data_IF_075408334902
#
_entry.id   IF_075408334902
#
_cell.length_a   1.000
_cell.length_b   1.000
_cell.length_c   1.000
_cell.angle_alpha   90.00
_cell.angle_beta   90.00
_cell.angle_gamma   90.00
#
_symmetry.space_group_name_H-M   'P 1'
#
loop_
_entity.id
_entity.type
_entity.pdbx_description
1 polymer ?
#
# COMPACT_ATOMS: atom_id res chain seq x y z
N UNK A 1 1.89 15.55 -22.01
CA UNK A 1 1.68 13.98 -21.15
C UNK A 1 2.91 13.79 -20.60
N UNK A 2 4.06 14.03 -20.74
CA UNK A 2 5.02 13.24 -20.58
C UNK A 2 5.45 13.98 -19.03
N UNK A 3 5.16 15.48 -18.90
CA UNK A 3 5.39 15.89 -17.85
C UNK A 3 4.64 15.84 -16.80
N UNK A 4 3.48 15.09 -16.74
CA UNK A 4 2.87 14.65 -15.84
C UNK A 4 3.05 12.89 -14.90
N UNK A 5 3.13 12.21 -16.04
CA UNK A 5 4.01 11.02 -15.50
C UNK A 5 5.40 11.12 -14.77
N UNK A 6 6.45 12.04 -15.24
CA UNK A 6 7.60 12.47 -14.45
C UNK A 6 7.24 12.94 -13.65
N UNK A 7 6.33 13.98 -13.37
CA UNK A 7 5.74 14.53 -11.93
C UNK A 7 5.40 13.43 -11.00
N UNK A 8 4.51 12.48 -11.36
CA UNK A 8 3.75 11.29 -10.51
C UNK A 8 5.25 10.37 -10.00
N UNK A 9 6.01 10.06 -10.74
CA UNK A 9 7.34 9.44 -10.61
C UNK A 9 8.50 10.40 -9.77
N UNK A 10 7.96 11.25 -9.89
CA UNK A 10 9.25 11.97 -9.13
C UNK A 10 8.84 11.87 -7.46
N UNK A 11 7.24 12.23 -7.35
CA UNK A 11 6.66 12.71 -6.24
C UNK A 11 6.54 10.91 -5.59
N UNK A 12 6.79 9.79 -6.10
CA UNK A 12 6.62 8.42 -5.47
C UNK A 12 7.25 7.80 -4.54
N UNK A 13 8.85 8.01 -4.96
CA UNK A 13 9.56 8.29 -3.80
C UNK A 13 9.44 8.57 -2.30
N UNK A 14 8.97 9.87 -2.00
CA UNK A 14 8.13 10.66 -0.84
C UNK A 14 6.84 10.07 -0.44
N UNK A 15 5.81 9.21 -1.27
CA UNK A 15 4.81 8.29 -0.89
C UNK A 15 5.82 7.09 -0.50
N UNK A 16 6.32 6.58 -1.21
CA UNK A 16 7.58 5.22 -0.81
C UNK A 16 7.97 5.07 0.86
N UNK A 17 8.49 6.31 1.20
CA UNK A 17 9.10 6.68 2.33
C UNK A 17 7.79 6.66 3.20
N UNK A 18 6.71 6.95 2.95
CA UNK A 18 5.29 7.03 4.10
C UNK A 18 5.01 5.72 4.12
N UNK A 19 5.01 4.91 3.35
CA UNK A 19 4.54 3.21 3.72
C UNK A 19 5.68 2.49 4.14
N UNK A 20 7.30 2.83 4.09
CA UNK A 20 7.79 2.92 4.77
C UNK A 20 7.78 3.07 5.85
N UNK A 21 7.67 3.97 6.49
CA UNK A 21 7.09 4.78 7.91
C UNK A 21 5.97 3.60 7.96
N UNK A 22 5.04 3.23 7.95
CA UNK A 22 4.00 2.69 7.70
C UNK A 22 3.91 1.58 8.33
N UNK A 23 4.77 0.23 7.43
CA UNK A 23 5.23 -0.85 7.75
C UNK A 23 6.22 -0.72 9.05
N UNK A 24 7.27 0.41 9.41
CA UNK A 24 7.87 0.14 10.52
C UNK A 24 7.60 0.13 12.03
N UNK A 25 6.69 1.42 11.71
CA UNK A 25 5.33 1.67 13.01
C UNK A 25 4.67 0.27 13.14
N UNK A 26 4.19 -0.06 12.11
CA UNK A 26 3.19 -1.44 12.07
C UNK A 26 4.32 -3.01 12.74
N UNK A 27 5.43 -2.85 12.90
CA UNK A 27 6.11 -3.90 13.56
C UNK A 27 6.28 -3.59 14.54
N UNK A 28 5.94 -2.02 15.29
CA UNK A 28 6.24 -2.14 17.08
C UNK A 28 4.62 -2.41 17.65
N UNK A 29 5.01 -3.00 19.11
CA UNK A 29 3.78 -3.05 19.71
C UNK A 29 3.17 -2.71 20.68
N UNK A 30 4.06 -1.10 20.51
CA UNK A 30 3.83 0.03 21.34
C UNK A 30 2.77 0.75 20.89
N UNK A 31 2.04 1.30 21.80
CA UNK A 31 0.58 1.59 21.43
C UNK A 31 0.94 3.09 20.95
N UNK A 32 1.69 4.02 21.15
CA UNK A 32 1.70 5.23 20.17
C UNK A 32 2.23 4.90 18.85
N UNK A 33 3.06 3.50 18.52
CA UNK A 33 3.48 3.12 17.10
C UNK A 33 1.71 3.15 16.22
N UNK A 34 1.48 1.93 16.97
CA UNK A 34 -0.42 1.72 16.42
C UNK A 34 -1.18 3.18 16.08
N UNK A 35 -0.84 4.00 16.92
CA UNK A 35 -1.92 5.21 17.02
C UNK A 35 -1.00 6.36 15.31
N UNK A 36 0.20 5.93 15.29
CA UNK A 36 1.06 6.41 13.61
C UNK A 36 0.73 5.84 12.48
N UNK A 37 0.51 4.47 13.00
CA UNK A 37 -0.12 3.20 11.91
C UNK A 37 -0.85 4.04 11.09
N UNK A 38 -2.47 4.01 12.37
CA UNK A 38 -3.65 5.08 11.97
C UNK A 38 -3.71 6.42 11.09
N UNK A 39 -2.61 7.23 11.61
CA UNK A 39 -2.27 8.72 11.52
C UNK A 39 -2.46 8.55 9.54
N UNK A 40 -1.01 7.41 9.29
CA UNK A 40 -0.42 7.37 8.34
C UNK A 40 -1.42 6.93 7.20
N UNK A 41 -2.52 5.85 7.70
CA UNK A 41 -3.95 6.11 6.40
C UNK A 41 -4.51 6.62 6.44
N UNK A 42 -4.95 7.94 6.93
CA UNK A 42 -4.84 8.93 6.57
C UNK A 42 -4.13 9.93 5.66
N UNK A 43 -2.93 10.24 5.93
CA UNK A 43 -1.89 11.04 5.60
C UNK A 43 -1.48 10.74 4.06
N UNK A 44 -1.21 9.58 4.05
CA UNK A 44 -0.98 8.85 2.79
C UNK A 44 -1.88 9.64 1.43
N UNK A 45 -3.20 9.20 1.75
CA UNK A 45 -4.28 9.90 0.70
C UNK A 45 -4.21 10.92 0.55
N UNK A 46 -4.23 12.08 1.83
CA UNK A 46 -4.22 13.42 1.63
C UNK A 46 -2.47 13.93 0.54
N UNK A 47 -1.63 13.45 0.92
CA UNK A 47 -0.55 14.06 0.13
C UNK A 47 -0.70 13.59 -1.49
N UNK A 48 -0.77 12.11 -1.89
CA UNK A 48 -1.09 11.98 -2.97
C UNK A 48 -1.91 12.82 -3.59
N UNK A 49 -2.86 13.02 -3.18
CA UNK A 49 -4.59 14.29 -3.88
C UNK A 49 -3.54 15.53 -3.55
N UNK A 50 -3.02 16.18 -2.42
CA UNK A 50 -1.79 17.43 -2.80
C UNK A 50 -1.01 17.18 -3.89
N UNK A 51 -0.46 16.05 -4.23
CA UNK A 51 0.85 16.10 -5.49
C UNK A 51 0.00 16.62 -6.63
N UNK A 52 -1.31 15.57 -6.64
CA UNK A 52 -2.15 15.67 -7.74
C UNK A 52 -2.65 17.48 -8.55
N UNK A 53 -2.92 17.49 -6.88
CA UNK A 53 -3.38 19.09 -7.70
C UNK A 53 -2.48 20.13 -7.24
N UNK A 54 -1.15 19.92 -6.96
CA UNK A 54 0.42 20.33 -7.83
C UNK A 54 0.45 20.35 -8.69
N UNK A 55 0.58 18.81 -9.79
CA UNK A 55 0.60 18.69 -10.45
C UNK A 55 -0.38 19.06 -11.34
N UNK A 56 -1.53 19.26 -11.20
CA UNK A 56 -2.41 19.75 -12.02
C UNK A 56 -2.64 21.39 -12.66
N UNK A 57 -2.45 22.29 -11.61
CA UNK A 57 -2.02 23.70 -11.33
C UNK A 57 -0.61 23.86 -11.77
N UNK A 58 0.54 23.29 -11.75
CA UNK A 58 2.04 23.71 -11.94
C UNK A 58 2.41 22.91 -13.51
N UNK A 59 1.65 21.85 -13.96
CA UNK A 59 2.44 20.98 -14.88
C UNK A 59 1.13 20.29 -15.89
N UNK A 60 -0.21 21.03 -15.91
CA UNK A 60 -0.84 20.25 -16.85
C UNK A 60 -2.20 21.85 -17.11
N UNK A 61 -1.58 22.84 -16.71
CA UNK A 61 -2.73 24.19 -17.18
C UNK A 61 -3.85 24.03 -16.19
N UNK A 62 -4.14 23.21 -14.78
CA UNK A 62 -5.05 23.63 -14.21
C UNK A 62 -6.40 22.16 -14.51
N UNK A 63 -6.03 21.50 -15.79
CA UNK A 63 -6.35 20.61 -16.23
C UNK A 63 -6.46 19.58 -15.88
N UNK A 64 -7.53 18.65 -15.65
CA UNK A 64 -6.78 17.14 -15.32
C UNK A 64 -8.34 16.45 -15.64
N UNK A 65 -8.19 14.94 -16.54
CA UNK A 65 -9.35 14.14 -17.13
C UNK A 65 -9.37 13.30 -15.95
N UNK A 66 -10.56 12.58 -15.66
CA UNK A 66 -10.06 11.50 -14.85
C UNK A 66 -9.43 10.32 -15.24
N UNK A 67 -8.88 10.25 -16.71
CA UNK A 67 -7.89 9.00 -17.04
C UNK A 67 -6.54 9.31 -16.77
N UNK A 68 -6.22 10.91 -16.94
CA UNK A 68 -4.63 11.55 -16.90
C UNK A 68 -4.75 11.67 -15.39
N UNK A 69 -5.46 11.93 -14.51
CA UNK A 69 -5.68 11.50 -13.05
C UNK A 69 -5.38 10.28 -12.43
N UNK A 70 -6.27 9.53 -13.44
CA UNK A 70 -5.79 7.90 -12.60
C UNK A 70 -4.73 7.15 -13.33
N UNK A 71 -4.30 7.35 -14.16
CA UNK A 71 -2.58 6.96 -14.41
C UNK A 71 -2.22 7.85 -13.81
N UNK A 72 -1.53 9.04 -13.65
CA UNK A 72 -0.94 9.68 -12.45
C UNK A 72 -0.80 9.10 -11.10
N UNK A 73 -2.27 8.73 -10.84
CA UNK A 73 -2.10 7.97 -8.76
C UNK A 73 -1.17 6.75 -9.32
N UNK A 74 -1.75 5.71 -10.25
CA UNK A 74 -1.74 4.38 -10.87
C UNK A 74 0.21 4.20 -10.37
N UNK A 75 0.65 5.34 -11.55
CA UNK A 75 1.94 5.05 -11.58
C UNK A 75 2.95 5.87 -10.23
N UNK A 76 2.07 6.48 -9.55
CA UNK A 76 2.59 7.10 -8.17
C UNK A 76 2.58 5.93 -7.29
N UNK A 77 2.01 5.19 -7.26
CA UNK A 77 1.44 3.97 -6.13
C UNK A 77 2.20 2.81 -6.33
N UNK A 78 2.15 3.21 -7.91
CA UNK A 78 2.94 1.39 -8.32
C UNK A 78 4.74 1.67 -7.63
N UNK A 79 4.99 2.95 -8.50
CA UNK A 79 6.37 3.25 -7.33
C UNK A 79 7.00 3.49 -6.41
N UNK A 80 5.46 3.85 -5.14
CA UNK A 80 5.50 3.63 -4.21
C UNK A 80 5.90 2.63 -3.29
N UNK A 81 4.88 1.31 -3.86
CA UNK A 81 4.54 -0.04 -3.55
C UNK A 81 5.89 -0.48 -3.73
N UNK A 82 6.62 -0.32 -5.14
CA UNK A 82 8.27 -1.19 -5.19
C UNK A 82 9.20 -0.70 -4.22
N UNK A 83 8.85 0.62 -4.15
CA UNK A 83 10.13 1.15 -3.26
C UNK A 83 10.10 0.45 -1.56
N UNK A 84 8.65 0.81 -1.45
CA UNK A 84 8.26 -0.25 0.09
C UNK A 84 8.78 -1.37 0.36
N UNK A 85 7.96 -2.44 -0.91
CA UNK A 85 8.73 -3.76 -1.09
C UNK A 85 10.06 -4.20 -0.73
N UNK A 86 10.72 -3.45 -2.03
CA UNK A 86 12.44 -3.62 -1.78
C UNK A 86 12.76 -3.34 -0.12
N UNK A 87 12.57 -2.19 0.27
CA UNK A 87 12.88 -2.13 1.42
C UNK A 87 12.21 -2.53 2.70
N UNK A 88 11.18 -3.87 2.30
CA UNK A 88 10.48 -5.25 3.16
C UNK A 88 11.09 -5.86 3.15
N UNK A 89 11.58 -6.42 1.94
CA UNK A 89 12.69 -7.23 1.84
C UNK A 89 13.63 -7.24 2.25
N UNK A 90 14.64 -6.38 2.02
CA UNK A 90 15.53 -6.31 3.01
C UNK A 90 15.39 -6.28 4.39
N UNK A 91 14.53 -5.52 4.97
CA UNK A 91 14.16 -5.42 6.47
C UNK A 91 13.81 -7.49 7.20
N UNK A 92 12.82 -7.89 6.09
CA UNK A 92 12.92 -8.93 6.69
C UNK A 92 13.94 -10.30 6.22
N UNK A 93 14.99 -9.75 5.35
CA UNK A 93 15.76 -11.27 4.92
C UNK A 93 17.34 -11.04 5.77
N UNK A 94 17.42 -9.59 6.04
CA UNK A 94 19.18 -9.25 6.36
C UNK A 94 18.83 -7.99 7.62
N UNK A 95 17.27 -7.98 7.92
CA UNK A 95 17.70 -6.60 9.29
C UNK A 95 17.17 -7.46 10.33
N UNK A 96 16.17 -8.10 10.71
CA UNK A 96 15.10 -8.51 11.30
C UNK A 96 14.73 -9.60 10.77
N UNK A 97 15.33 -10.93 10.78
CA UNK A 97 15.13 -12.45 10.55
C UNK A 97 14.39 -12.98 10.79
N UNK A 98 14.46 -12.62 12.59
CA UNK A 98 12.87 -12.72 13.35
C UNK A 98 11.45 -12.82 13.60
N UNK A 99 11.39 -11.56 12.44
CA UNK A 99 10.04 -10.76 11.94
C UNK A 99 9.09 -11.80 11.72
N UNK A 100 9.44 -12.86 10.49
CA UNK A 100 8.89 -13.45 10.05
C UNK A 100 8.40 -15.00 10.81
N UNK A 101 9.01 -15.24 11.64
CA UNK A 101 9.03 -16.35 12.89
C UNK A 101 7.77 -16.09 13.79
N UNK A 102 8.42 -14.98 14.29
CA UNK A 102 7.57 -14.02 15.68
C UNK A 102 5.89 -13.93 14.88
N UNK A 103 6.02 -13.10 13.47
CA UNK A 103 4.75 -13.19 12.99
C UNK A 103 3.78 -14.39 12.87
N UNK A 104 4.63 -15.19 11.91
CA UNK A 104 3.92 -16.61 11.87
C UNK A 104 3.49 -17.32 13.62
N UNK A 105 4.67 -17.56 14.51
CA UNK A 105 3.89 -17.73 15.70
C UNK A 105 2.40 -17.26 15.91
N UNK A 106 2.33 -15.89 15.98
CA UNK A 106 1.31 -15.02 16.55
C UNK A 106 0.22 -15.53 15.67
N UNK A 107 0.57 -15.80 14.25
CA UNK A 107 -0.68 -16.14 13.42
C UNK A 107 -1.07 -17.57 13.57
N UNK A 108 -0.24 -18.58 14.09
CA UNK A 108 -0.90 -20.13 13.81
C UNK A 108 -1.42 -19.62 15.64
N UNK A 109 -0.84 -19.11 16.58
CA UNK A 109 -1.66 -19.16 18.00
C UNK A 109 -3.16 -18.77 17.66
N UNK A 110 -3.22 -17.68 16.75
CA UNK A 110 -4.84 -16.89 16.43
C UNK A 110 -5.70 -18.09 15.50
N UNK A 111 -4.82 -18.45 14.74
CA UNK A 111 -6.15 -19.67 13.98
C UNK A 111 -6.15 -21.14 14.62
N UNK A 112 -5.22 -21.12 15.61
CA UNK A 112 -5.81 -22.12 16.44
C UNK A 112 -6.75 -21.95 17.32
N UNK A 113 -6.75 -20.57 17.53
CA UNK A 113 -8.07 -20.33 18.27
C UNK A 113 -9.57 -19.69 18.02
N UNK A 114 -9.03 -19.60 16.44
CA UNK A 114 -10.24 -19.62 15.59
C UNK A 114 -10.72 -20.95 15.33
N UNK A 115 -10.13 -21.71 14.68
CA UNK A 115 -10.63 -23.26 15.04
C UNK A 115 -11.19 -24.01 15.77
N UNK A 116 -10.46 -23.63 17.13
CA UNK A 116 -11.59 -23.88 18.56
C UNK A 116 -12.62 -23.14 18.91
N UNK A 117 -13.00 -21.96 18.12
CA UNK A 117 -13.76 -21.98 18.52
C UNK A 117 -15.04 -21.74 17.44
N UNK A 118 -14.81 -22.19 16.14
CA UNK A 118 -15.75 -22.20 14.92
C UNK A 118 -16.05 -23.47 15.18
N UNK A 119 -15.45 -24.73 15.52
CA UNK A 119 -15.43 -26.18 14.90
C UNK A 119 -15.92 -26.51 13.55
N UNK A 120 -15.02 -25.74 12.59
CA UNK A 120 -15.54 -26.46 11.33
C UNK A 120 -14.81 -25.74 10.40
N UNK A 121 -13.65 -26.25 10.48
CA UNK A 121 -12.38 -25.92 9.38
C UNK A 121 -12.52 -26.61 8.13
N UNK A 122 -12.98 -26.37 7.08
CA UNK A 122 -12.84 -26.78 5.84
C UNK A 122 -11.70 -27.41 5.40
N UNK A 123 -10.70 -26.85 6.05
CA UNK A 123 -8.84 -27.21 6.05
C UNK A 123 -8.82 -27.77 6.93
N UNK A 124 -8.27 -28.75 6.34
CA UNK A 124 -7.28 -29.90 7.65
C UNK A 124 -6.08 -28.72 8.25
N UNK A 125 -5.32 -29.67 9.29
CA UNK A 125 -4.43 -28.68 9.80
C UNK A 125 -2.78 -28.67 9.29
N UNK A 126 -2.79 -29.82 8.58
CA UNK A 126 -1.52 -29.77 7.45
C UNK A 126 -1.72 -28.98 6.45
N UNK A 127 -2.85 -29.02 5.85
CA UNK A 127 -2.81 -27.43 4.67
C UNK A 127 -2.63 -26.17 5.45
N UNK A 128 -3.39 -25.96 6.63
CA UNK A 128 -3.34 -25.14 7.15
C UNK A 128 -1.69 -24.22 7.44
N UNK A 129 -0.98 -25.81 8.06
CA UNK A 129 0.08 -25.21 8.29
C UNK A 129 1.50 -24.87 7.04
N UNK A 130 1.14 -25.67 5.81
CA UNK A 130 1.69 -25.10 4.59
C UNK A 130 1.21 -23.71 3.95
N UNK A 131 0.10 -23.20 4.12
CA UNK A 131 -0.35 -22.07 3.97
C UNK A 131 0.59 -20.95 4.74
N UNK A 132 0.09 -21.05 5.99
CA UNK A 132 1.14 -20.19 6.90
C UNK A 132 3.07 -20.02 6.66
N UNK A 133 3.38 -21.29 6.80
CA UNK A 133 4.63 -21.64 6.50
C UNK A 133 5.24 -20.69 5.03
N UNK A 134 4.30 -21.01 3.69
CA UNK A 134 4.56 -20.27 2.73
C UNK A 134 4.21 -18.70 2.78
N UNK A 135 3.13 -18.48 3.46
CA UNK A 135 2.89 -16.80 3.54
C UNK A 135 3.95 -16.26 4.40
N UNK A 136 4.70 -16.68 5.27
CA UNK A 136 5.88 -16.18 5.92
C UNK A 136 7.41 -16.44 5.13
N UNK A 137 7.23 -16.70 4.35
CA UNK A 137 8.60 -17.13 3.60
C UNK A 137 8.85 -15.35 3.20
N UNK A 138 10.14 -15.07 3.28
CA UNK A 138 10.62 -13.75 3.28
C UNK A 138 9.90 -13.13 1.67
N UNK A 139 10.40 -13.59 0.41
CA UNK A 139 9.71 -13.69 -0.93
C UNK A 139 7.78 -13.47 -0.76
N UNK A 140 7.81 -14.54 -0.29
CA UNK A 140 5.93 -14.44 -0.24
C UNK A 140 5.48 -13.59 0.68
N UNK A 141 5.90 -13.06 1.64
CA UNK A 141 5.67 -12.00 2.27
C UNK A 141 5.78 -10.56 1.73
N UNK A 142 7.05 -10.42 1.19
CA UNK A 142 7.19 -9.39 0.10
C UNK A 142 6.22 -9.07 -0.96
N UNK A 143 5.69 -10.13 -1.70
CA UNK A 143 5.28 -9.66 -2.65
C UNK A 143 3.61 -9.39 -2.87
N UNK A 144 2.88 -10.28 -0.85
CA UNK A 144 1.63 -10.11 -0.44
C UNK A 144 1.83 -8.75 -0.15
N UNK A 145 2.76 -8.23 0.18
CA UNK A 145 3.00 -6.79 0.97
C UNK A 145 2.81 -5.32 -0.07
N UNK A 146 3.59 -5.96 -1.32
CA UNK A 146 3.37 -5.23 -2.75
C UNK A 146 2.07 -4.98 -2.72
N UNK A 147 1.23 -6.05 -3.25
CA UNK A 147 -0.01 -6.61 -3.48
C UNK A 147 -1.16 -6.12 -2.96
N UNK A 148 -0.68 -5.89 -1.79
CA UNK A 148 -1.67 -4.73 -0.32
C UNK A 148 -1.62 -3.51 -0.32
N UNK A 149 -0.59 -3.17 -1.08
CA UNK A 149 -0.23 -1.64 -1.19
C UNK A 149 -0.57 -1.33 -2.40
N UNK A 150 -0.52 -2.24 -3.56
CA UNK A 150 -1.60 -2.13 -4.71
C UNK A 150 -2.88 -1.93 -4.79
N UNK A 151 -3.38 -3.09 -4.02
CA UNK A 151 -5.11 -2.67 -3.84
C UNK A 151 -5.11 -1.33 -3.14
N UNK A 152 -4.72 -0.93 -1.95
CA UNK A 152 -5.37 0.08 -1.34
C UNK A 152 -4.68 1.05 -2.28
N UNK A 153 -3.87 1.64 -2.93
CA UNK A 153 -2.87 2.44 -3.69
C UNK A 153 -4.08 2.79 -4.89
N UNK A 154 -4.99 1.39 -5.29
CA UNK A 154 -5.94 1.38 -6.51
C UNK A 154 -7.05 2.10 -5.66
N UNK A 155 -7.99 1.37 -4.82
CA UNK A 155 -8.97 2.26 -4.68
C UNK A 155 -8.70 3.99 -4.05
N UNK A 156 -7.63 4.58 -3.82
CA UNK A 156 -7.32 5.77 -3.41
C UNK A 156 -7.28 6.30 -4.96
N UNK A 157 -6.71 5.49 -5.91
CA UNK A 157 -6.51 6.23 -7.21
C UNK A 157 -7.85 6.50 -7.62
N UNK A 158 -8.99 5.49 -7.46
CA UNK A 158 -10.10 5.41 -8.45
C UNK A 158 -10.89 6.76 -7.46
N UNK A 159 -10.96 7.05 -6.21
CA UNK A 159 -11.24 8.12 -5.43
C UNK A 159 -10.36 9.52 -5.58
N UNK A 160 -9.72 9.29 -5.85
CA UNK A 160 -8.47 10.60 -5.82
C UNK A 160 -8.68 11.16 -7.25
N UNK A 161 -8.77 10.21 -8.23
CA UNK A 161 -8.91 10.67 -9.58
C UNK A 161 -10.42 11.80 -10.31
N UNK A 162 -11.38 10.85 -8.95
CA UNK A 162 -12.77 11.92 -8.89
C UNK A 162 -12.70 13.11 -8.51
N UNK A 163 -11.87 13.08 -7.06
CA UNK A 163 -11.79 14.42 -6.51
C UNK A 163 -11.08 15.78 -7.01
N UNK A 164 -9.69 14.79 -7.78
CA UNK A 164 -8.99 15.94 -9.04
C UNK A 164 -9.25 16.58 -9.96
N UNK A 165 -10.05 15.69 -11.06
CA UNK A 165 -10.34 15.90 -12.30
C UNK A 165 -11.44 17.50 -12.46
N UNK A 166 -11.67 18.28 -13.32
CA UNK A 166 -11.90 19.51 -13.72
C UNK A 166 -13.38 19.16 -14.68
N UNK A 167 -14.17 19.19 -13.75
CA UNK A 167 -15.39 19.06 -14.09
C UNK A 167 -16.08 19.91 -15.72
N UNK A 168 -14.98 21.23 -16.00
CA UNK A 168 -15.39 21.84 -17.12
C UNK A 168 -14.86 21.13 -18.42
N UNK A 169 -14.47 20.00 -18.33
CA UNK A 169 -13.55 19.50 -19.38
C UNK A 169 -14.22 17.84 -20.11
N UNK A 170 -14.48 17.36 -18.79
CA UNK A 170 -15.53 15.80 -19.16
C UNK A 170 -16.78 16.38 -19.74
N UNK A 171 -17.22 17.23 -19.99
CA UNK A 171 -18.78 17.45 -21.08
C UNK A 171 -18.35 18.21 -22.60
N UNK A 172 -16.81 18.08 -22.49
CA UNK A 172 -17.06 18.77 -24.23
C UNK A 172 -16.33 16.98 -24.67
N UNK A 173 -16.08 15.97 -23.57
CA UNK A 173 -15.55 14.40 -24.30
C UNK A 173 -16.74 13.32 -24.04
N UNK A 174 -18.08 13.92 -24.32
CA UNK A 174 -19.37 13.41 -24.36
C UNK A 174 -19.96 13.55 -25.49
#
# INVERSE_FOLDING_TARGET
>A
MNNIYRHALYFAPVLGALFIMHFVFGTSSNMLMLILVVLLKIIIPIVAVYFAIDCRRRVNDDLFTYWQAFRYFLLMFVGASLICSVFIFIYVQWINTDFLINLKEISSQLMERLTQTLSSSVISESEMEQIIDTAYTPKMFTASSFLSNLIIGFIITIIGSFIVRNKKYDSNDR
#
